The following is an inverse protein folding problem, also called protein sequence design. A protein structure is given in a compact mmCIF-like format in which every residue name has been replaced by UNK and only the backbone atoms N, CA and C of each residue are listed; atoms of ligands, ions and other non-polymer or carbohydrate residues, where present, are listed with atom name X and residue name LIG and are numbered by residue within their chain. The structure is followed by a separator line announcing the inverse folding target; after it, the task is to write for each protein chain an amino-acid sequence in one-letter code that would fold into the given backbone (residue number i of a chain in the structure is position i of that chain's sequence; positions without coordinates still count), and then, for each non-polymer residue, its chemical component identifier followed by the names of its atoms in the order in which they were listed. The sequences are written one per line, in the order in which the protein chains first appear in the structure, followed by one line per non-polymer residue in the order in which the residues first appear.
data_IF_103222850477
#
_entry.id   IF_103222850477
#
_cell.length_a   1.000
_cell.length_b   1.000
_cell.length_c   1.000
_cell.angle_alpha   90.00
_cell.angle_beta   90.00
_cell.angle_gamma   90.00
#
_symmetry.space_group_name_H-M   'P 1'
#
loop_
_entity.id
_entity.type
_entity.pdbx_description
1 polymer ?
#
# COMPACT_ATOMS: atom_id res chain seq x y z
N UNK A 1 6.23 -3.84 16.86
CA UNK A 1 5.16 -4.53 16.15
C UNK A 1 4.79 -2.94 15.76
N UNK A 2 4.53 -2.76 14.29
CA UNK A 2 3.75 -1.09 13.68
C UNK A 2 2.32 -1.20 14.64
N UNK A 3 1.92 -0.19 15.39
CA UNK A 3 0.56 0.52 15.54
C UNK A 3 -0.33 0.45 14.21
N UNK A 4 -0.36 0.65 13.32
CA UNK A 4 -1.19 0.91 11.98
C UNK A 4 -1.74 -0.27 11.62
N UNK A 5 -0.21 -1.91 11.75
CA UNK A 5 -0.80 -3.37 11.52
C UNK A 5 -2.21 -3.67 12.10
N UNK A 6 -1.87 -3.47 13.71
CA UNK A 6 -2.76 -3.69 14.29
C UNK A 6 -4.25 -2.98 13.92
N UNK A 7 -4.16 -1.92 13.65
CA UNK A 7 -5.96 -1.34 13.44
C UNK A 7 -5.90 -2.05 12.06
N UNK A 8 -4.93 -2.10 10.59
CA UNK A 8 -5.36 -2.77 9.54
C UNK A 8 -6.06 -4.19 9.92
N UNK A 9 -5.59 -4.80 11.10
CA UNK A 9 -6.18 -6.09 11.50
C UNK A 9 -7.79 -6.29 11.90
N UNK A 10 -7.47 -5.07 12.94
CA UNK A 10 -9.13 -5.01 13.10
C UNK A 10 -10.07 -4.54 12.43
N UNK A 11 -9.80 -3.96 11.29
CA UNK A 11 -10.65 -3.81 10.22
C UNK A 11 -11.32 -5.03 9.37
N UNK A 12 -10.49 -6.16 9.73
CA UNK A 12 -10.31 -7.28 8.53
C UNK A 12 -10.76 -8.06 9.36
N UNK A 13 -12.33 -8.76 8.66
CA UNK A 13 -12.99 -9.94 9.37
C UNK A 13 -12.21 -11.31 9.06
N UNK A 14 -11.87 -12.21 9.80
CA UNK A 14 -11.55 -13.32 9.94
C UNK A 14 -12.28 -14.37 8.70
N UNK A 15 -11.35 -15.32 8.18
CA UNK A 15 -10.96 -16.01 6.79
C UNK A 15 -11.43 -15.00 5.55
N UNK A 16 -11.15 -14.32 5.61
CA UNK A 16 -10.78 -13.34 4.08
C UNK A 16 -9.81 -13.60 3.26
N UNK A 17 -9.72 -13.57 2.03
CA UNK A 17 -9.21 -13.12 1.06
C UNK A 17 -8.26 -11.70 0.93
N UNK A 18 -7.11 -11.93 1.26
CA UNK A 18 -6.33 -10.27 1.60
C UNK A 18 -5.04 -10.64 0.19
N UNK A 19 -4.35 -9.43 -0.64
CA UNK A 19 -3.56 -9.01 -1.24
C UNK A 19 -3.47 -8.14 -0.76
N UNK A 20 -1.77 -8.10 -0.41
CA UNK A 20 -1.12 -7.06 0.56
C UNK A 20 -0.12 -6.84 -0.72
N UNK A 21 -0.55 -5.34 -0.99
CA UNK A 21 0.22 -4.91 -2.38
C UNK A 21 1.84 -4.15 -1.23
N UNK A 22 2.66 -4.20 -1.89
CA UNK A 22 3.67 -3.50 -1.33
C UNK A 22 3.86 -4.47 0.03
N UNK A 23 4.19 -5.69 0.30
CA UNK A 23 4.12 -6.55 1.60
C UNK A 23 5.11 -6.04 2.03
N UNK A 24 6.40 -5.87 1.54
CA UNK A 24 7.83 -5.19 2.20
C UNK A 24 8.08 -7.39 2.78
N UNK A 25 8.97 -6.99 3.91
CA UNK A 25 9.06 -7.86 4.60
C UNK A 25 8.15 -9.30 5.19
N UNK A 26 6.78 -8.98 4.27
CA UNK A 26 5.60 -10.01 5.13
C UNK A 26 5.27 -9.83 6.70
N UNK A 27 5.22 -8.59 7.73
CA UNK A 27 5.05 -8.57 8.91
C UNK A 27 3.79 -8.16 9.24
N UNK A 28 3.31 -7.24 8.23
CA UNK A 28 1.67 -7.21 8.06
C UNK A 28 0.64 -8.92 8.23
N UNK A 29 1.32 -9.50 6.96
CA UNK A 29 0.55 -10.80 6.29
C UNK A 29 0.81 -11.69 7.51
N UNK A 30 2.07 -12.08 8.42
CA UNK A 30 2.68 -12.61 9.24
C UNK A 30 1.14 -12.36 10.19
N UNK A 31 0.91 -11.04 10.59
CA UNK A 31 0.04 -10.79 11.68
C UNK A 31 -1.43 -11.31 11.09
N UNK A 32 -1.62 -11.14 10.41
CA UNK A 32 -3.02 -10.88 9.69
C UNK A 32 -3.13 -13.25 9.37
N UNK A 33 -2.47 -13.38 9.19
CA UNK A 33 -2.62 -15.17 9.06
C UNK A 33 -2.44 -15.50 10.75
N UNK A 34 -1.68 -15.41 11.51
CA UNK A 34 -1.57 -15.73 13.20
C UNK A 34 -2.98 -15.37 14.16
N UNK A 35 -3.34 -14.07 13.85
CA UNK A 35 -4.39 -14.01 14.75
C UNK A 35 -5.75 -13.52 13.93
N UNK A 36 -6.07 -13.95 12.66
CA UNK A 36 -7.35 -13.76 12.23
C UNK A 36 -7.83 -14.71 10.58
N UNK A 37 -6.80 -15.70 11.04
CA UNK A 37 -6.71 -16.99 9.82
C UNK A 37 -7.17 -16.36 8.89
N UNK A 38 -6.75 -15.21 8.20
CA UNK A 38 -6.61 -14.65 6.80
C UNK A 38 -5.94 -15.58 5.91
N UNK A 39 -6.61 -15.72 4.38
CA UNK A 39 -6.10 -16.36 3.34
C UNK A 39 -5.14 -15.00 2.87
N UNK A 40 -3.68 -14.79 3.13
CA UNK A 40 -2.89 -13.62 2.56
C UNK A 40 -1.71 -13.72 1.19
N UNK A 41 -1.78 -13.00 0.53
CA UNK A 41 -1.25 -13.07 -0.62
C UNK A 41 -0.40 -11.77 -0.86
N UNK A 42 0.50 -11.79 -1.22
CA UNK A 42 1.75 -10.65 -1.03
C UNK A 42 2.05 -10.19 -2.68
N UNK A 43 2.06 -8.97 -3.18
CA UNK A 43 2.68 -8.38 -3.80
C UNK A 43 4.02 -7.57 -3.75
N UNK A 44 5.12 -7.39 -4.13
CA UNK A 44 6.61 -7.25 -3.38
C UNK A 44 7.45 -7.24 -5.16
N UNK A 45 8.00 -5.48 -4.76
CA UNK A 45 8.76 -5.63 -5.85
C UNK A 45 10.68 -5.60 -5.37
N UNK A 46 10.49 -5.77 -4.19
CA UNK A 46 12.35 -5.74 -3.56
C UNK A 46 12.35 -7.36 -3.67
N UNK A 47 13.24 -8.38 -4.28
CA UNK A 47 13.85 -9.22 -4.19
C UNK A 47 14.22 -9.32 -2.74
N UNK A 48 15.02 -8.86 -1.87
CA UNK A 48 14.92 -9.25 -0.59
C UNK A 48 14.24 -9.40 0.05
N UNK A 49 13.15 -8.34 0.05
CA UNK A 49 11.78 -8.35 0.60
C UNK A 49 11.08 -9.57 0.62
N UNK A 50 10.90 -10.07 -0.74
CA UNK A 50 10.32 -11.49 -1.08
C UNK A 50 10.68 -12.55 -0.44
N UNK A 51 12.47 -12.40 -0.49
CA UNK A 51 12.96 -13.63 0.17
C UNK A 51 12.92 -13.80 1.71
N UNK A 52 12.39 -12.93 2.43
CA UNK A 52 12.35 -12.61 3.71
C UNK A 52 10.69 -13.58 3.77
N UNK A 53 9.73 -13.13 2.92
CA UNK A 53 8.56 -13.60 3.27
C UNK A 53 8.25 -14.77 2.91
N UNK A 54 8.89 -15.30 1.95
CA UNK A 54 9.46 -16.78 1.39
C UNK A 54 9.94 -17.73 2.49
N UNK A 55 11.24 -17.43 3.19
CA UNK A 55 11.46 -17.78 4.55
C UNK A 55 10.25 -17.81 6.10
N UNK A 56 9.76 -16.71 6.06
CA UNK A 56 8.33 -16.86 6.54
C UNK A 56 7.26 -17.56 6.52
N UNK A 57 7.15 -18.45 4.84
CA UNK A 57 6.68 -19.63 4.93
C UNK A 57 5.47 -18.45 3.87
N UNK A 58 5.25 -17.25 3.86
CA UNK A 58 4.11 -16.55 3.30
C UNK A 58 4.05 -16.85 1.86
N UNK A 59 2.90 -16.49 1.17
CA UNK A 59 2.34 -16.86 -0.45
C UNK A 59 2.68 -15.30 -0.82
N UNK A 60 3.86 -15.24 -1.85
CA UNK A 60 4.10 -13.68 -2.13
C UNK A 60 4.44 -13.70 -3.68
N UNK A 61 4.29 -12.99 -4.75
CA UNK A 61 4.67 -12.99 -6.15
C UNK A 61 5.33 -11.98 -5.88
N UNK A 62 6.90 -11.57 -6.79
CA UNK A 62 7.43 -10.83 -6.99
C UNK A 62 7.11 -10.19 -8.12
N UNK A 63 7.16 -8.66 -8.49
CA UNK A 63 6.11 -8.00 -9.47
C UNK A 63 6.24 -6.42 -9.19
N UNK A 64 5.86 -5.71 -10.26
CA UNK A 64 6.03 -4.46 -10.05
C UNK A 64 4.59 -4.09 -10.14
N UNK A 65 3.46 -3.46 -8.96
CA UNK A 65 2.26 -3.48 -8.97
C UNK A 65 1.46 -2.59 -10.08
N UNK A 66 2.31 -1.85 -10.85
CA UNK A 66 2.13 -0.70 -11.60
C UNK A 66 1.77 -1.92 -13.29
N UNK A 67 2.82 -2.59 -13.08
CA UNK A 67 2.73 -3.50 -14.11
C UNK A 67 1.52 -4.41 -14.25
N UNK A 68 1.82 -5.34 -12.80
CA UNK A 68 0.86 -6.76 -12.65
C UNK A 68 -0.24 -7.02 -12.37
N UNK A 69 -0.63 -5.65 -11.72
CA UNK A 69 -2.36 -5.64 -10.98
C UNK A 69 -3.37 -5.85 -12.37
N UNK A 70 -3.50 -5.58 -13.20
CA UNK A 70 -4.19 -6.11 -14.10
C UNK A 70 -4.03 -7.72 -14.69
N UNK A 71 -3.15 -8.23 -14.33
CA UNK A 71 -3.30 -9.96 -14.00
C UNK A 71 -4.24 -10.29 -13.17
N UNK A 72 -4.54 -9.69 -12.41
CA UNK A 72 -5.27 -9.95 -11.47
C UNK A 72 -6.77 -10.68 -11.95
N UNK A 73 -7.46 -11.30 -11.41
CA UNK A 73 -9.24 -11.34 -12.02
C UNK A 73 -9.92 -10.15 -10.69
N UNK A 74 -11.31 -9.38 -11.67
CA UNK A 74 -12.13 -8.50 -10.86
C UNK A 74 -12.46 -9.52 -10.03
N UNK A 75 -12.46 -8.46 -8.46
CA UNK A 75 -13.05 -9.49 -7.24
C UNK A 75 -12.56 -10.31 -7.09
N UNK A 76 -11.20 -10.81 -7.14
CA UNK A 76 -10.49 -11.78 -6.68
C UNK A 76 -10.30 -12.17 -5.17
N UNK A 77 -10.18 -10.79 -4.43
CA UNK A 77 -10.28 -10.85 -2.95
C UNK A 77 -11.20 -9.69 -2.30
N UNK A 78 -11.50 -10.56 -1.02
CA UNK A 78 -12.25 -9.81 -0.48
C UNK A 78 -11.85 -8.31 -0.25
N UNK A 79 -10.80 -8.19 0.42
CA UNK A 79 -9.72 -7.19 0.79
C UNK A 79 -8.55 -7.26 -0.02
N UNK A 80 -7.96 -5.71 -0.82
CA UNK A 80 -7.07 -5.23 -1.10
C UNK A 80 -6.23 -4.39 -0.04
N UNK A 81 -5.02 -4.39 -0.04
CA UNK A 81 -4.35 -4.21 1.09
C UNK A 81 -2.95 -2.52 0.40
N UNK A 82 -3.26 -1.67 0.47
CA UNK A 82 -2.34 -0.56 -0.06
C UNK A 82 -1.39 -0.04 1.72
N UNK A 83 -0.44 -0.24 2.11
CA UNK A 83 0.47 0.34 3.53
C UNK A 83 1.30 0.86 3.13
N UNK A 84 1.26 2.32 3.01
CA UNK A 84 1.95 3.49 2.99
C UNK A 84 3.22 3.27 1.79
N UNK A 85 2.60 2.63 0.60
CA UNK A 85 3.37 2.43 -0.73
C UNK A 85 3.09 3.40 -1.77
N UNK A 86 1.51 4.23 -1.95
CA UNK A 86 1.00 5.09 -2.61
C UNK A 86 1.52 5.72 -3.22
N UNK A 87 2.51 5.80 -2.36
CA UNK A 87 3.52 7.41 -3.07
C UNK A 87 5.12 6.72 -3.01
N UNK A 88 5.09 5.70 -3.88
CA UNK A 88 6.17 5.00 -4.42
C UNK A 88 5.80 5.21 -5.96
N UNK A 89 4.70 5.27 -6.36
CA UNK A 89 3.97 5.10 -8.06
C UNK A 89 3.81 6.15 -8.86
N UNK A 90 4.53 6.10 -9.66
CA UNK A 90 4.49 7.10 -10.46
C UNK A 90 2.57 7.34 -11.38
N UNK A 91 1.94 6.62 -11.38
CA UNK A 91 0.77 6.36 -12.03
C UNK A 91 0.00 6.07 -10.66
N UNK A 92 -0.64 6.80 -9.54
CA UNK A 92 -0.98 6.42 -8.42
C UNK A 92 -2.45 6.29 -8.76
N UNK A 93 -3.02 6.85 -9.10
CA UNK A 93 -4.63 6.73 -9.87
C UNK A 93 -4.85 5.51 -10.95
N UNK A 94 -3.79 4.99 -11.11
CA UNK A 94 -3.82 3.71 -12.34
C UNK A 94 -3.84 2.57 -11.70
N UNK A 95 -3.24 2.59 -10.13
CA UNK A 95 -2.78 1.87 -9.34
C UNK A 95 -4.30 1.25 -8.49
N UNK A 96 -4.64 2.50 -8.08
CA UNK A 96 -5.90 2.96 -7.41
C UNK A 96 -7.51 2.20 -8.03
N UNK A 97 -7.64 2.57 -9.25
CA UNK A 97 -8.68 1.63 -10.05
C UNK A 97 -8.30 0.32 -9.80
N UNK A 98 -7.19 -0.42 -10.43
CA UNK A 98 -6.91 -1.82 -10.25
C UNK A 98 -7.34 -2.35 -8.70
N UNK A 99 -6.54 -1.50 -7.96
CA UNK A 99 -7.00 -2.19 -6.45
C UNK A 99 -8.61 -2.38 -6.48
N UNK A 100 -9.25 -0.84 -6.83
CA UNK A 100 -10.50 -1.28 -6.56
C UNK A 100 -11.46 -2.23 -7.70
N UNK A 101 -10.54 -2.45 -8.88
CA UNK A 101 -11.05 -3.68 -9.68
C UNK A 101 -11.06 -4.94 -8.92
N UNK A 102 -9.97 -5.09 -8.41
CA UNK A 102 -9.56 -6.60 -7.87
C UNK A 102 -10.36 -7.16 -6.56
N UNK A 103 -10.07 -6.10 -5.34
CA UNK A 103 -10.71 -6.30 -4.64
C UNK A 103 -12.26 -5.69 -4.29
N UNK A 104 -12.91 -5.97 -3.51
CA UNK A 104 -14.18 -6.21 -3.03
C UNK A 104 -14.19 -4.76 -1.91
N UNK A 105 -13.29 -4.78 -1.31
CA UNK A 105 -13.02 -3.31 -0.66
C UNK A 105 -11.40 -3.19 -0.39
N UNK A 106 -10.95 -2.00 -0.48
CA UNK A 106 -9.41 -1.71 -0.44
C UNK A 106 -9.52 -0.57 0.99
N UNK A 107 -8.18 -1.48 1.42
CA UNK A 107 -7.87 -0.31 2.75
C UNK A 107 -6.34 0.75 2.29
N UNK A 108 -6.12 1.50 2.12
CA UNK A 108 -5.24 2.31 2.13
C UNK A 108 -4.82 3.36 3.19
N UNK A 109 -3.36 3.08 3.31
CA UNK A 109 -2.39 3.73 4.62
C UNK A 109 -1.66 4.44 4.07
N UNK A 110 -1.94 6.00 4.03
CA UNK A 110 -1.15 7.25 4.28
C UNK A 110 0.07 7.53 5.13
N UNK A 111 1.00 7.56 5.06
CA UNK A 111 2.12 8.61 6.08
C UNK A 111 1.10 9.88 6.15
N UNK A 112 1.00 9.89 8.00
CA UNK A 112 0.53 11.39 8.53
C UNK A 112 1.04 12.23 8.40
N UNK A 113 0.99 12.97 7.23
CA UNK A 113 2.06 14.58 6.95
C UNK A 113 1.20 15.62 7.93
N UNK A 114 0.84 15.36 8.30
CA UNK A 114 0.01 16.51 9.77
C UNK A 114 0.93 16.57 11.20
N UNK A 115 2.10 15.18 10.98
CA UNK A 115 3.03 14.93 12.49
C UNK A 115 3.61 16.53 12.32
N UNK A 116 4.09 17.04 13.32
CA UNK A 116 4.68 18.57 13.25
C UNK A 116 6.03 18.64 13.47
N UNK A 117 6.66 17.28 13.35
CA UNK A 117 8.27 17.86 12.79
C UNK A 117 7.75 17.67 11.29
N UNK A 118 6.85 17.05 10.74
CA UNK A 118 6.87 16.98 9.09
C UNK A 118 6.80 18.40 8.73
N UNK A 119 5.64 18.54 9.39
CA UNK A 119 4.96 20.52 9.14
C UNK A 119 6.17 21.28 9.22
N UNK A 120 7.13 21.67 10.24
CA UNK A 120 8.10 22.29 10.90
C UNK A 120 9.24 22.22 9.41
N UNK A 121 9.69 20.79 9.67
CA UNK A 121 10.51 21.12 8.00
C UNK A 121 10.20 21.41 6.80
N UNK A 122 8.49 21.49 6.51
CA UNK A 122 8.21 21.81 5.21
C UNK A 122 8.17 23.41 5.72
N UNK A 123 7.42 23.94 6.86
CA UNK A 123 8.17 25.15 6.80
C UNK A 123 9.70 26.08 6.95
N UNK A 124 10.54 25.36 7.42
CA UNK A 124 11.72 25.91 7.50
C UNK A 124 12.39 25.56 6.39
N UNK A 125 12.64 24.63 5.51
CA UNK A 125 12.82 24.34 4.31
C UNK A 125 12.30 24.27 3.55
N UNK A 126 11.35 24.45 3.21
CA UNK A 126 10.31 24.34 2.01
C UNK A 126 10.32 23.30 1.23
N UNK A 127 11.27 21.95 1.99
CA UNK A 127 11.39 20.85 0.84
C UNK A 127 10.57 19.47 2.04
N UNK A 128 9.83 18.89 1.27
CA UNK A 128 9.79 17.43 1.74
C UNK A 128 10.25 16.86 2.62
N UNK A 129 10.55 15.75 3.57
CA UNK A 129 11.30 15.45 4.34
C UNK A 129 11.31 14.37 3.69
N UNK A 130 12.57 13.55 3.29
CA UNK A 130 12.99 12.51 2.86
C UNK A 130 13.25 11.68 3.98
N UNK A 131 12.57 10.28 4.49
CA UNK A 131 12.86 9.63 5.30
C UNK A 131 12.88 7.89 4.87
N UNK A 132 13.12 7.33 6.01
CA UNK A 132 13.14 5.58 5.95
C UNK A 132 12.05 5.20 5.30
N UNK A 133 10.40 5.65 5.35
CA UNK A 133 9.46 5.60 4.94
C UNK A 133 9.25 6.20 3.99
N UNK A 134 9.71 7.43 3.75
CA UNK A 134 9.30 8.09 2.37
C UNK A 134 10.54 8.41 1.49
N UNK A 135 11.32 7.03 0.67
CA UNK A 135 12.38 7.78 -0.19
C UNK A 135 12.11 8.28 -1.01
N UNK A 136 10.81 8.88 -1.43
CA UNK A 136 10.98 9.71 -2.76
C UNK A 136 10.26 10.77 -2.59
N UNK A 137 10.59 12.00 -3.51
CA UNK A 137 9.95 13.46 -2.72
C UNK A 137 8.63 13.16 -3.37
N UNK A 138 7.94 13.50 -2.95
CA UNK A 138 6.53 13.90 -2.96
C UNK A 138 6.19 14.45 -4.06
N UNK A 139 7.34 15.16 -4.92
CA UNK A 139 6.95 16.12 -5.99
C UNK A 139 6.38 15.29 -6.94
N UNK A 140 6.60 14.16 -7.43
CA UNK A 140 5.28 13.52 -7.99
C UNK A 140 4.04 13.33 -8.20
N UNK A 141 3.52 12.80 -6.76
CA UNK A 141 2.72 12.98 -6.36
C UNK A 141 1.72 14.05 -6.42
N UNK A 142 1.59 15.34 -6.32
CA UNK A 142 1.06 16.04 -5.63
C UNK A 142 0.88 16.88 -7.76
N UNK A 143 1.55 16.82 -8.29
CA UNK A 143 1.54 17.38 -9.62
C UNK A 143 0.37 16.58 -10.20
N UNK A 144 -0.44 15.28 -9.75
CA UNK A 144 -1.57 14.73 -10.71
C UNK A 144 -2.84 14.78 -9.70
N UNK A 145 -2.78 15.62 -8.59
CA UNK A 145 -3.75 16.34 -8.19
C UNK A 145 -4.77 17.29 -8.95
N UNK A 146 -4.53 17.57 -10.29
CA UNK A 146 -5.03 18.43 -10.80
C UNK A 146 -6.38 18.20 -10.94
N UNK A 147 -7.03 19.65 -10.64
CA UNK A 147 -8.23 20.00 -10.38
C UNK A 147 -9.78 18.85 -10.91
N UNK A 148 -10.50 18.81 -10.15
CA UNK A 148 -11.73 17.85 -10.73
C UNK A 148 -12.37 18.78 -12.16
N UNK A 149 -12.28 18.53 -13.47
CA UNK A 149 -12.64 19.43 -13.96
C UNK A 149 -13.78 18.94 -14.04
N UNK A 150 -14.24 20.51 -13.94
CA UNK A 150 -15.47 21.16 -13.82
C UNK A 150 -16.62 20.20 -15.45
N UNK A 151 -17.76 20.23 -15.22
CA UNK A 151 -18.45 19.49 -16.99
C UNK A 151 -18.91 21.00 -17.45
N UNK A 152 -18.34 20.88 -18.52
CA UNK A 152 -18.99 21.90 -19.75
C UNK A 152 -20.04 22.06 -19.27
N UNK A 153 -20.72 23.11 -19.02
CA UNK A 153 -22.27 23.15 -19.38
C UNK A 153 -22.51 23.41 -20.84
#
# INVERSE_FOLDING_TARGET
MKKEFKVIADLLPSNTRVLDVGCGDGSLMSLLRKEKNINVRGLELNQSNVQQCIHKGLPVIQGNAETELHQFPDQSFDYVILSQTLQAFYEPEKVLKDLLRIGKSVIVSIPNFGYWKVRTKLLFFGKMPVTKTLPNTWYLSLIHISEPTRPSR
#
